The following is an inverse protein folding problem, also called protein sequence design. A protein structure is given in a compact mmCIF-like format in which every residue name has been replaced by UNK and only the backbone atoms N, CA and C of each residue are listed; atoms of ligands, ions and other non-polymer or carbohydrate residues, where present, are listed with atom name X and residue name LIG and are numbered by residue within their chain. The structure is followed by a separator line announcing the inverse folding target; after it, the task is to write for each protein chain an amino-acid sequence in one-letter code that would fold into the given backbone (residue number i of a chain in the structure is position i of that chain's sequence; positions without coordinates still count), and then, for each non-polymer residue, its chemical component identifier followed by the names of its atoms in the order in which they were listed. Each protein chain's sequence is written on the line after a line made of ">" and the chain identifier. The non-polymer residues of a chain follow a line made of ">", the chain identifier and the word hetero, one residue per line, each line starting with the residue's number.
data_IF_655515000261
#
_entry.id   IF_655515000261
#
_cell.length_a   1.000
_cell.length_b   1.000
_cell.length_c   1.000
_cell.angle_alpha   90.00
_cell.angle_beta   90.00
_cell.angle_gamma   90.00
#
_symmetry.space_group_name_H-M   'P 1'
#
loop_
_entity.id
_entity.type
_entity.pdbx_description
1 polymer ?
#
# COMPACT_ATOMS: atom_id res chain seq x y z
N UNK A 1 15.21 2.35 -23.98
CA UNK A 1 16.55 3.38 -23.10
C UNK A 1 15.51 3.96 -21.96
N UNK A 2 14.46 4.27 -22.12
CA UNK A 2 13.76 5.31 -21.14
C UNK A 2 13.87 4.12 -19.64
N UNK A 3 13.32 2.80 -20.27
CA UNK A 3 12.79 2.33 -19.08
C UNK A 3 14.60 1.76 -18.28
N UNK A 4 15.21 1.51 -19.16
CA UNK A 4 17.21 1.44 -18.87
C UNK A 4 17.41 2.30 -17.65
N UNK A 5 17.12 3.41 -17.67
CA UNK A 5 17.90 4.41 -17.33
C UNK A 5 16.59 4.66 -16.22
N UNK A 6 15.23 4.45 -15.97
CA UNK A 6 14.93 4.34 -14.94
C UNK A 6 14.83 3.58 -13.68
N UNK A 7 15.43 2.13 -14.25
CA UNK A 7 16.01 1.09 -13.40
C UNK A 7 17.37 0.89 -12.90
N UNK A 8 18.46 1.46 -13.93
CA UNK A 8 20.24 1.81 -13.56
C UNK A 8 20.09 1.85 -12.03
N UNK A 9 19.46 3.09 -11.32
CA UNK A 9 19.75 3.50 -9.93
C UNK A 9 19.82 2.32 -8.91
N UNK A 10 18.37 1.07 -9.30
CA UNK A 10 17.76 0.13 -8.64
C UNK A 10 18.94 -0.89 -8.41
N UNK A 11 19.48 -0.90 -10.08
CA UNK A 11 20.30 -1.96 -10.20
C UNK A 11 21.83 -1.52 -9.47
N UNK A 12 22.25 -0.55 -9.91
CA UNK A 12 23.60 0.02 -8.79
C UNK A 12 23.12 -0.17 -7.33
N UNK A 13 21.39 0.33 -6.72
CA UNK A 13 21.90 -0.19 -5.73
C UNK A 13 21.80 -2.23 -4.73
N UNK A 14 21.28 -3.06 -6.12
CA UNK A 14 21.14 -4.18 -6.20
C UNK A 14 22.71 -4.39 -6.01
N UNK A 15 23.64 -4.18 -7.12
CA UNK A 15 24.96 -4.65 -7.06
C UNK A 15 25.81 -3.96 -6.08
N UNK A 16 25.75 -2.78 -5.19
CA UNK A 16 26.20 -2.50 -4.32
C UNK A 16 25.85 -3.29 -2.87
N UNK A 17 25.05 -3.79 -3.07
CA UNK A 17 24.27 -4.48 -1.62
C UNK A 17 24.63 -6.01 -1.69
N UNK A 18 25.45 -6.61 -2.63
CA UNK A 18 26.36 -7.87 -2.24
C UNK A 18 27.75 -7.63 -2.44
N UNK A 19 28.46 -5.72 -2.08
CA UNK A 19 29.94 -5.59 -1.87
C UNK A 19 29.92 -5.23 -0.39
N UNK A 20 31.23 -5.29 0.35
CA UNK A 20 31.85 -4.80 1.18
C UNK A 20 31.92 -3.01 1.01
N UNK A 21 31.61 -2.24 0.26
CA UNK A 21 32.04 -1.08 0.11
C UNK A 21 31.09 -0.27 0.97
N UNK A 22 31.33 0.85 1.58
CA UNK A 22 31.08 1.79 2.47
C UNK A 22 29.95 2.87 2.00
N UNK A 23 30.71 2.81 0.78
CA UNK A 23 29.76 4.20 -0.13
C UNK A 23 29.95 3.76 -1.40
N UNK A 24 29.40 4.26 -2.14
CA UNK A 24 28.50 4.33 -3.51
C UNK A 24 30.19 4.52 -4.06
N UNK A 25 30.86 3.99 -4.70
CA UNK A 25 31.81 4.12 -6.23
C UNK A 25 33.32 3.18 -5.63
N UNK A 26 33.45 3.05 -4.03
CA UNK A 26 34.40 1.92 -3.71
C UNK A 26 33.90 0.37 -3.82
N UNK A 27 34.08 -0.16 -4.74
CA UNK A 27 33.99 -1.31 -5.00
C UNK A 27 35.49 -2.86 -4.74
N UNK A 28 35.43 -3.01 -3.18
CA UNK A 28 36.65 -3.79 -2.80
C UNK A 28 36.46 -5.55 -3.70
N UNK A 29 35.07 -5.89 -2.69
CA UNK A 29 35.13 -7.87 -2.78
C UNK A 29 33.34 -8.21 -3.03
N UNK A 30 33.58 -8.68 -3.45
CA UNK A 30 31.87 -9.56 -3.03
C UNK A 30 31.97 -10.13 -1.51
N UNK A 31 30.87 -9.60 -0.95
CA UNK A 31 30.43 -9.84 0.31
C UNK A 31 28.79 -9.62 0.72
N UNK A 32 28.57 -10.87 1.77
CA UNK A 32 26.97 -10.77 2.58
C UNK A 32 26.47 -10.51 3.44
N UNK A 33 27.69 -9.36 3.78
CA UNK A 33 27.91 -8.52 5.60
C UNK A 33 26.34 -7.86 5.61
N UNK A 34 26.14 -6.88 4.69
CA UNK A 34 24.93 -6.23 4.33
C UNK A 34 23.68 -7.03 4.75
N UNK A 35 23.37 -8.31 4.38
CA UNK A 35 22.19 -9.31 4.54
C UNK A 35 22.43 -9.91 5.89
N UNK A 36 23.93 -10.21 6.14
CA UNK A 36 24.34 -10.61 7.78
C UNK A 36 23.51 -9.88 8.83
N UNK A 37 23.77 -8.27 8.42
CA UNK A 37 23.88 -6.91 9.63
C UNK A 37 22.08 -7.34 9.22
N UNK A 38 21.75 -7.21 8.22
CA UNK A 38 20.03 -6.63 8.08
C UNK A 38 19.30 -7.61 8.62
N UNK A 39 19.63 -9.49 8.79
CA UNK A 39 19.27 -10.16 9.56
C UNK A 39 19.43 -10.86 10.92
N UNK A 40 20.72 -9.76 11.17
CA UNK A 40 21.17 -10.07 12.71
C UNK A 40 20.56 -9.32 13.94
N UNK A 41 20.43 -7.71 13.22
CA UNK A 41 20.37 -6.58 14.15
C UNK A 41 18.97 -6.16 14.15
N UNK A 42 18.57 -6.69 15.60
CA UNK A 42 17.04 -6.64 15.94
C UNK A 42 16.53 -5.61 16.04
N UNK A 43 17.24 -4.14 15.44
CA UNK A 43 16.42 -2.85 15.60
C UNK A 43 16.14 -2.85 13.97
N UNK A 44 16.61 -3.74 13.06
CA UNK A 44 16.29 -3.60 11.75
C UNK A 44 15.10 -4.60 11.47
N UNK A 45 15.32 -6.08 12.11
CA UNK A 45 14.11 -6.55 11.93
C UNK A 45 12.98 -5.98 13.00
N UNK A 46 12.99 -5.33 14.09
CA UNK A 46 11.54 -5.04 14.22
C UNK A 46 10.73 -3.57 13.85
N UNK A 47 11.72 -2.61 12.96
CA UNK A 47 11.24 -2.26 12.06
C UNK A 47 10.70 -2.49 10.85
N UNK A 48 10.95 -3.50 10.06
CA UNK A 48 10.33 -4.58 8.69
C UNK A 48 9.40 -5.31 9.28
N UNK A 49 9.31 -5.59 10.55
CA UNK A 49 7.45 -6.61 11.04
C UNK A 49 7.01 -5.57 11.37
N UNK A 50 7.47 -4.23 11.65
CA UNK A 50 6.65 -3.19 12.38
C UNK A 50 5.77 -2.39 11.22
N UNK A 51 6.90 -2.43 9.95
CA UNK A 51 5.83 -1.40 8.78
C UNK A 51 5.18 -2.56 8.52
N UNK A 52 5.37 -3.73 8.14
CA UNK A 52 4.81 -4.79 7.41
C UNK A 52 3.23 -5.00 8.05
N UNK A 53 3.51 -4.95 9.34
CA UNK A 53 2.26 -5.12 10.07
C UNK A 53 1.02 -3.72 10.30
N UNK A 54 1.60 -2.62 10.71
CA UNK A 54 1.42 -1.45 9.61
C UNK A 54 0.96 -1.31 8.57
N UNK A 55 1.56 -1.54 7.37
CA UNK A 55 0.93 -1.45 5.86
C UNK A 55 -0.32 -2.36 5.79
N UNK A 56 0.01 -3.63 6.26
CA UNK A 56 -1.24 -4.70 6.01
C UNK A 56 -2.35 -4.59 7.23
N UNK A 57 -2.22 -3.65 8.36
CA UNK A 57 -3.54 -3.79 9.02
C UNK A 57 -4.10 -2.46 8.44
N UNK A 58 -3.28 -1.24 8.43
CA UNK A 58 -3.90 -0.03 7.26
C UNK A 58 -4.55 -0.09 6.37
N UNK A 59 -3.95 -1.40 5.29
CA UNK A 59 -4.59 -1.62 4.00
C UNK A 59 -6.12 -2.45 4.35
N UNK A 60 -6.06 -3.28 5.09
CA UNK A 60 -7.20 -3.99 5.55
C UNK A 60 -8.60 -2.77 6.13
N UNK A 61 -7.85 -1.90 7.00
CA UNK A 61 -9.06 -1.07 7.23
C UNK A 61 -9.49 0.06 6.43
N UNK A 62 -8.67 0.33 5.59
CA UNK A 62 -8.66 1.26 4.20
C UNK A 62 -9.46 0.62 3.16
N UNK A 63 -9.21 -0.93 3.05
CA UNK A 63 -10.03 -2.06 2.25
C UNK A 63 -11.59 -1.47 2.67
N UNK A 64 -11.68 -1.90 4.02
CA UNK A 64 -13.11 -1.95 4.12
C UNK A 64 -13.55 -0.63 3.80
N UNK A 65 -12.86 0.33 4.45
CA UNK A 65 -13.99 2.07 4.09
C UNK A 65 -14.02 2.38 2.68
N UNK A 66 -12.98 2.14 1.91
CA UNK A 66 -13.00 2.63 0.85
C UNK A 66 -14.03 2.00 -0.18
N UNK A 67 -13.89 0.09 -0.10
CA UNK A 67 -15.00 -0.39 -0.75
C UNK A 67 -16.35 -0.04 -0.21
N UNK A 68 -16.91 0.31 1.26
CA UNK A 68 -18.07 0.52 1.84
C UNK A 68 -18.61 2.00 1.51
N UNK A 69 -17.34 2.92 1.39
CA UNK A 69 -17.46 4.28 0.60
C UNK A 69 -17.54 4.22 -0.92
N UNK A 70 -17.13 3.36 -1.84
CA UNK A 70 -17.46 3.43 -3.20
C UNK A 70 -18.99 2.44 -3.39
N UNK A 71 -19.37 1.57 -2.37
CA UNK A 71 -20.70 0.78 -2.70
C UNK A 71 -21.73 1.80 -2.43
N UNK A 72 -21.41 2.70 -1.18
CA UNK A 72 -22.37 3.89 -0.87
C UNK A 72 -22.40 4.86 -2.19
N UNK A 73 -21.30 4.92 -2.47
CA UNK A 73 -21.67 6.36 -3.31
C UNK A 73 -22.38 5.81 -4.53
N UNK A 74 -21.92 4.55 -5.41
CA UNK A 74 -22.45 4.43 -6.10
C UNK A 74 -23.97 4.17 -6.19
N UNK A 75 -24.74 4.10 -5.40
CA UNK A 75 -25.82 3.53 -4.74
C UNK A 75 -26.78 4.75 -4.64
N UNK A 76 -25.73 5.69 -4.52
CA UNK A 76 -26.22 6.89 -4.10
C UNK A 76 -26.78 8.03 -5.03
N UNK A 77 -27.48 8.78 -4.99
CA UNK A 77 -28.91 9.98 -5.72
C UNK A 77 -28.02 11.42 -5.62
N UNK A 78 -28.04 11.72 -6.85
CA UNK A 78 -27.66 13.43 -6.93
C UNK A 78 -26.81 14.19 -6.01
N UNK A 79 -27.24 15.32 -5.37
CA UNK A 79 -25.78 15.72 -4.19
C UNK A 79 -24.93 14.65 -3.40
N UNK A 80 -25.63 13.98 -2.58
CA UNK A 80 -24.65 12.97 -1.98
C UNK A 80 -23.43 12.51 -2.81
N UNK A 81 -24.37 11.77 -3.77
CA UNK A 81 -22.77 11.09 -4.89
C UNK A 81 -21.69 11.73 -5.30
N UNK A 82 -21.99 13.38 -6.17
CA UNK A 82 -21.29 14.17 -5.79
C UNK A 82 -19.84 14.66 -4.52
N UNK A 83 -21.14 15.04 -3.74
CA UNK A 83 -20.17 14.95 -2.33
C UNK A 83 -19.20 13.99 -2.05
N UNK A 84 -19.60 12.35 -1.94
CA UNK A 84 -18.81 11.41 -1.71
C UNK A 84 -17.65 11.35 -2.77
N UNK A 85 -18.10 11.72 -4.08
CA UNK A 85 -16.60 11.60 -5.11
C UNK A 85 -16.09 12.50 -4.55
N UNK A 86 -16.15 13.94 -4.40
CA UNK A 86 -15.78 15.34 -4.18
C UNK A 86 -14.81 15.06 -3.03
N UNK A 87 -15.19 14.90 -1.69
CA UNK A 87 -14.65 14.35 -0.93
C UNK A 87 -13.19 13.42 -0.67
N UNK A 88 -14.09 12.29 -1.35
CA UNK A 88 -13.15 11.19 -1.58
C UNK A 88 -11.38 11.59 -2.21
N UNK A 89 -12.06 12.87 -3.29
CA UNK A 89 -10.62 12.97 -4.19
C UNK A 89 -9.69 14.40 -3.58
N UNK A 90 -10.26 14.61 -2.21
CA UNK A 90 -9.23 16.07 -1.89
C UNK A 90 -8.22 15.32 -1.26
N UNK A 91 -7.76 13.82 -0.69
CA UNK A 91 -6.74 13.39 0.05
C UNK A 91 -5.63 12.79 -1.35
N UNK A 92 -6.08 12.59 -2.46
CA UNK A 92 -5.80 12.47 -3.34
C UNK A 92 -4.68 13.74 -4.12
N UNK A 93 -5.49 14.59 -4.14
CA UNK A 93 -4.82 15.80 -4.99
C UNK A 93 -4.00 16.42 -4.02
N UNK A 94 -4.18 16.22 -2.54
CA UNK A 94 -3.81 17.06 -1.18
C UNK A 94 -2.33 16.65 -0.96
N UNK A 95 -1.29 17.57 -0.81
CA UNK A 95 0.22 16.94 -0.65
C UNK A 95 0.58 16.41 0.72
N UNK A 96 0.87 14.92 0.74
CA UNK A 96 1.29 14.26 1.78
C UNK A 96 1.70 14.84 3.03
N UNK A 97 2.42 15.54 2.70
CA UNK A 97 2.93 16.76 4.14
C UNK A 97 1.97 17.27 4.53
N UNK A 98 0.77 18.10 3.79
CA UNK A 98 -0.57 18.77 4.25
C UNK A 98 -1.36 17.78 5.04
N UNK A 99 -1.59 16.49 4.48
CA UNK A 99 -2.28 15.74 5.35
C UNK A 99 -2.07 15.20 6.44
N UNK A 100 -0.14 14.67 6.47
CA UNK A 100 -0.09 13.98 7.58
C UNK A 100 -0.03 15.10 8.35
N UNK A 101 0.30 16.23 8.29
CA UNK A 101 0.54 17.25 9.36
C UNK A 101 -0.79 17.41 10.44
N UNK A 102 -2.05 17.74 9.10
CA UNK A 102 -3.40 18.08 9.42
C UNK A 102 -3.72 17.00 10.20
N UNK A 103 -3.37 15.45 10.00
CA UNK A 103 -4.10 14.10 10.72
C UNK A 103 -3.36 14.56 12.20
N UNK A 104 -2.45 14.72 12.32
CA UNK A 104 -1.15 14.91 13.03
C UNK A 104 -2.12 16.25 14.55
N UNK A 105 -2.41 17.44 13.76
CA UNK A 105 -3.17 18.31 14.44
C UNK A 105 -4.56 17.56 14.84
N UNK A 106 -4.94 17.75 13.68
CA UNK A 106 -6.26 16.96 14.52
C UNK A 106 -6.78 15.93 15.56
N UNK A 107 -5.93 14.86 15.60
CA UNK A 107 -5.55 13.99 16.45
C UNK A 107 -5.04 14.24 18.25
N UNK A 108 -4.04 14.75 17.62
CA UNK A 108 -3.17 15.24 19.02
C UNK A 108 -3.66 16.20 19.63
N UNK A 109 -3.85 17.62 18.85
CA UNK A 109 -3.60 18.65 19.48
C UNK A 109 -5.19 18.60 19.53
N UNK A 110 -6.53 18.78 18.74
CA UNK A 110 -7.54 18.80 18.59
C UNK A 110 -8.39 17.83 19.55
N UNK A 111 -8.03 16.63 19.04
CA UNK A 111 -8.74 15.88 20.12
C UNK A 111 -8.07 14.76 21.03
N UNK A 112 -7.01 15.44 21.59
CA UNK A 112 -6.49 14.95 22.90
C UNK A 112 -5.96 13.84 22.37
N UNK A 113 -5.25 12.97 21.18
CA UNK A 113 -5.07 11.60 21.46
C UNK A 113 -3.35 11.73 21.72
N UNK A 114 -2.82 10.84 22.52
CA UNK A 114 -1.01 10.71 22.55
C UNK A 114 -0.77 10.31 21.47
N UNK A 115 0.65 11.36 20.97
CA UNK A 115 1.34 10.85 19.81
C UNK A 115 2.16 9.82 19.95
N UNK A 116 2.43 9.21 21.56
CA UNK A 116 3.20 7.94 21.69
C UNK A 116 2.09 6.62 21.46
N UNK A 117 0.74 6.52 20.81
CA UNK A 117 0.33 5.82 20.43
C UNK A 117 0.09 5.38 19.45
N UNK A 118 0.26 4.38 18.52
CA UNK A 118 -0.13 3.70 17.21
C UNK A 118 -1.20 4.76 16.76
N UNK A 119 -2.34 5.16 17.09
CA UNK A 119 -3.59 5.30 16.61
C UNK A 119 -3.34 6.65 15.98
N UNK A 120 -2.34 7.82 15.44
CA UNK A 120 -2.79 8.89 14.56
C UNK A 120 -1.73 8.07 13.24
N UNK A 121 -1.10 6.94 13.79
CA UNK A 121 -0.17 6.56 12.65
C UNK A 121 -0.80 5.82 11.87
N UNK A 122 -1.79 4.82 12.48
CA UNK A 122 -2.70 3.93 11.61
C UNK A 122 -4.19 4.76 11.00
N UNK A 123 -4.27 5.52 11.83
CA UNK A 123 -5.19 6.76 11.21
C UNK A 123 -5.11 7.52 9.80
N UNK A 124 -3.59 8.12 10.16
CA UNK A 124 -3.22 8.69 8.83
C UNK A 124 -2.79 7.48 7.41
N UNK A 125 -2.39 6.69 7.65
CA UNK A 125 -2.32 5.50 6.41
C UNK A 125 -3.42 5.16 5.99
N UNK A 126 -4.41 5.36 7.16
CA UNK A 126 -5.91 4.78 6.56
C UNK A 126 -6.26 5.93 6.00
N UNK A 127 -6.22 7.15 5.82
CA UNK A 127 -6.65 8.17 5.32
C UNK A 127 -6.25 8.30 4.41
N UNK A 128 -4.70 8.03 4.00
CA UNK A 128 -3.81 8.35 3.30
C UNK A 128 -4.34 6.86 2.09
N UNK A 129 -4.81 6.15 2.34
CA UNK A 129 -5.04 4.73 1.36
C UNK A 129 -6.57 4.29 1.13
N UNK A 130 -7.20 4.72 1.96
CA UNK A 130 -8.97 4.83 1.48
C UNK A 130 -9.11 5.29 -0.11
N UNK A 131 -8.78 6.58 0.09
CA UNK A 131 -9.17 6.70 -1.72
C UNK A 131 -8.88 5.89 -2.70
N UNK A 132 -7.60 5.49 -2.84
CA UNK A 132 -7.26 4.69 -4.13
C UNK A 132 -7.88 3.35 -3.84
N UNK A 133 -8.58 2.81 -2.76
CA UNK A 133 -9.37 2.12 -2.62
C UNK A 133 -10.66 2.00 -3.06
N UNK A 134 -11.16 3.34 -2.71
CA UNK A 134 -12.31 3.33 -3.99
C UNK A 134 -12.09 4.00 -5.00
N UNK A 135 -11.31 3.97 -5.47
CA UNK A 135 -10.85 4.60 -7.17
C UNK A 135 -10.91 3.12 -7.89
N UNK A 136 -10.26 2.13 -7.37
CA UNK A 136 -9.89 0.68 -7.70
C UNK A 136 -10.99 0.44 -7.82
N UNK A 137 -12.30 -0.02 -6.78
CA UNK A 137 -13.21 -0.49 -6.48
C UNK A 137 -14.93 0.42 -7.74
N UNK A 138 -14.67 1.35 -7.73
CA UNK A 138 -15.51 2.39 -8.86
C UNK A 138 -15.70 1.81 -9.97
N UNK A 139 -14.55 1.43 -10.75
CA UNK A 139 -14.33 0.78 -12.27
C UNK A 139 -15.34 -0.24 -12.23
N UNK A 140 -15.55 -1.26 -11.10
CA UNK A 140 -15.63 -2.63 -10.81
C UNK A 140 -17.23 -2.22 -10.55
N UNK A 141 -17.70 -1.48 -10.15
CA UNK A 141 -19.55 -1.12 -9.84
C UNK A 141 -19.89 -0.96 -11.00
N UNK A 142 -19.47 -0.04 -12.03
CA UNK A 142 -19.47 0.29 -13.10
C UNK A 142 -19.76 -0.55 -14.28
N UNK A 143 -19.25 -1.42 -13.95
CA UNK A 143 -18.86 -2.51 -15.47
C UNK A 143 -20.10 -3.71 -15.08
N UNK A 144 -20.62 -3.58 -13.25
CA UNK A 144 -21.13 -4.62 -13.15
C UNK A 144 -22.80 -4.41 -13.82
N UNK A 145 -23.67 -5.38 -14.15
CA UNK A 145 -24.85 -5.31 -14.56
C UNK A 145 -25.76 -4.89 -13.24
N UNK A 146 -26.46 -3.50 -13.62
CA UNK A 146 -26.87 -2.59 -12.10
C UNK A 146 -28.13 -3.63 -11.44
N UNK A 147 -28.88 -4.77 -12.61
CA UNK A 147 -30.24 -5.26 -12.59
C UNK A 147 -29.59 -6.57 -11.47
N UNK A 148 -28.62 -6.88 -11.54
CA UNK A 148 -28.75 -7.96 -10.96
C UNK A 148 -28.80 -7.84 -9.18
N UNK A 149 -28.42 -6.96 -9.06
CA UNK A 149 -28.58 -6.35 -7.34
C UNK A 149 -30.69 -6.09 -7.21
N UNK A 150 -31.14 -5.51 -8.11
CA UNK A 150 -32.95 -5.68 -7.85
C UNK A 150 -33.32 -7.15 -8.14
N UNK A 151 -32.83 -7.95 -8.91
CA UNK A 151 -33.10 -9.15 -9.37
C UNK A 151 -33.24 -10.06 -7.96
N UNK A 152 -32.50 -10.04 -7.35
CA UNK A 152 -32.33 -10.61 -6.37
C UNK A 152 -32.84 -10.23 -5.19
N UNK A 153 -33.20 -8.81 -5.07
CA UNK A 153 -34.51 -8.58 -4.33
C UNK A 153 -35.74 -8.56 -4.51
N UNK A 154 -36.22 -9.41 -5.93
CA UNK A 154 -37.45 -9.58 -6.38
C UNK A 154 -37.19 -10.95 -6.56
N UNK A 155 -36.32 -11.77 -5.96
CA UNK A 155 -36.20 -13.21 -5.89
C UNK A 155 -36.49 -13.30 -4.05
N UNK A 156 -36.53 -12.26 -3.42
CA UNK A 156 -36.45 -12.23 -1.92
C UNK A 156 -35.01 -12.46 -0.94
N UNK A 157 -33.89 -12.60 -1.79
CA UNK A 157 -32.61 -11.70 -0.91
C UNK A 157 -33.35 -10.77 -0.33
N UNK A 158 -32.61 -10.68 0.86
CA UNK A 158 -32.03 -9.08 1.71
C UNK A 158 -31.13 -8.82 1.31
N UNK A 159 -30.98 -7.25 0.92
CA UNK A 159 -30.10 -6.51 0.72
C UNK A 159 -28.85 -6.33 0.92
N UNK A 160 -28.36 -7.64 2.72
CA UNK A 160 -27.35 -7.85 3.46
C UNK A 160 -26.81 -8.44 2.35
N UNK A 161 -27.68 -9.95 2.06
CA UNK A 161 -27.37 -11.24 0.95
C UNK A 161 -27.04 -11.10 -0.30
N UNK A 162 -27.41 -9.73 -0.65
CA UNK A 162 -27.20 -9.26 -1.86
C UNK A 162 -26.02 -8.65 -2.10
N UNK A 163 -25.69 -7.83 -0.81
CA UNK A 163 -24.34 -7.05 -0.83
C UNK A 163 -23.46 -8.43 -1.27
N UNK A 164 -23.39 -9.07 0.16
CA UNK A 164 -22.13 -9.71 -0.01
C UNK A 164 -22.34 -10.81 -0.90
N UNK A 165 -23.68 -11.68 -1.69
CA UNK A 165 -23.69 -12.67 -2.55
C UNK A 165 -23.82 -12.77 -3.58
N UNK A 166 -24.04 -11.21 -4.35
CA UNK A 166 -24.12 -11.04 -5.61
C UNK A 166 -22.78 -9.74 -5.93
N UNK A 167 -22.70 -8.99 -4.86
CA UNK A 167 -22.37 -7.35 -5.31
C UNK A 167 -20.94 -7.56 -5.07
N UNK A 168 -20.23 -8.18 -4.13
CA UNK A 168 -18.79 -8.51 -3.66
C UNK A 168 -18.20 -9.38 -4.33
N UNK A 169 -18.53 -10.48 -4.99
CA UNK A 169 -18.06 -11.17 -5.69
C UNK A 169 -17.44 -10.81 -6.95
N UNK A 170 -18.53 -9.83 -7.61
CA UNK A 170 -18.54 -9.21 -8.78
C UNK A 170 -17.24 -7.71 -8.81
N UNK A 171 -17.10 -7.33 -7.96
CA UNK A 171 -15.53 -6.31 -7.29
C UNK A 171 -14.62 -6.51 -7.00
N UNK A 172 -14.46 -8.37 -6.59
CA UNK A 172 -13.45 -8.74 -5.62
C UNK A 172 -12.21 -8.17 -6.29
N UNK A 173 -11.92 -8.50 -7.73
CA UNK A 173 -10.97 -8.12 -8.24
C UNK A 173 -10.24 -6.54 -7.87
N UNK A 174 -11.20 -5.17 -7.91
CA UNK A 174 -11.43 -4.43 -7.13
C UNK A 174 -10.80 -4.08 -6.66
N UNK A 175 -11.60 -4.68 -5.49
CA UNK A 175 -11.06 -4.78 -4.03
C UNK A 175 -9.49 -5.13 -3.93
N UNK A 176 -9.33 -6.36 -4.37
CA UNK A 176 -7.86 -7.10 -4.34
C UNK A 176 -6.84 -6.13 -4.77
N UNK A 177 -7.23 -5.24 -5.93
CA UNK A 177 -6.16 -4.14 -6.27
C UNK A 177 -6.23 -2.80 -5.63
N UNK A 178 -7.15 -2.63 -5.01
CA UNK A 178 -7.16 -1.61 -4.00
C UNK A 178 -6.41 -2.04 -2.74
N UNK A 179 -6.75 -3.08 -2.18
CA UNK A 179 -5.98 -3.55 -1.20
C UNK A 179 -4.29 -3.82 -1.61
N UNK A 180 -4.25 -4.10 -2.33
CA UNK A 180 -2.61 -4.00 -3.10
C UNK A 180 -1.94 -2.78 -3.09
N UNK A 181 -2.62 -1.78 -3.41
CA UNK A 181 -2.13 -0.41 -3.76
C UNK A 181 -2.14 0.37 -2.02
N UNK A 182 -3.03 -0.16 -1.10
CA UNK A 182 -3.44 0.71 -0.35
C UNK A 182 -1.78 0.31 0.58
N UNK A 183 -1.38 -1.42 0.30
CA UNK A 183 -0.39 -1.96 1.17
C UNK A 183 0.77 -0.86 0.72
N UNK A 184 0.87 -1.23 -0.47
CA UNK A 184 2.29 -0.32 -1.51
C UNK A 184 2.28 1.31 -0.65
N UNK A 185 1.42 2.35 -0.57
CA UNK A 185 1.09 3.20 -0.50
C UNK A 185 1.38 3.17 1.02
N UNK A 186 1.37 2.27 2.05
CA UNK A 186 1.70 2.75 3.48
C UNK A 186 3.28 2.41 3.59
N UNK A 187 3.49 1.18 2.58
CA UNK A 187 5.27 1.11 2.97
C UNK A 187 6.27 1.93 2.43
N UNK A 188 5.41 2.87 1.33
CA UNK A 188 6.03 3.89 0.65
C UNK A 188 6.48 5.13 1.47
N UNK A 189 5.43 5.25 2.06
CA UNK A 189 4.63 6.78 2.92
C UNK A 189 5.60 7.11 3.97
N UNK A 190 6.37 8.18 3.69
CA UNK A 190 7.64 8.93 4.49
C UNK A 190 6.64 10.00 5.38
N UNK A 191 5.98 10.83 4.45
CA UNK A 191 5.47 12.47 5.18
C UNK A 191 4.33 12.12 6.50
N UNK A 192 3.80 11.22 6.23
CA UNK A 192 2.43 10.83 7.12
C UNK A 192 2.71 10.69 8.42
N UNK A 193 3.64 9.35 7.99
CA UNK A 193 4.48 8.50 9.23
C UNK A 193 5.07 9.49 9.99
N UNK A 194 6.06 10.34 9.16
CA UNK A 194 6.85 10.84 10.31
C UNK A 194 6.45 12.34 11.02
N UNK A 195 5.10 12.91 10.57
CA UNK A 195 4.21 13.47 11.66
C UNK A 195 3.22 12.59 12.95
N UNK A 196 2.90 11.62 12.13
CA UNK A 196 2.11 10.53 13.07
C UNK A 196 2.65 9.40 13.75
N UNK A 197 4.01 9.26 14.00
CA UNK A 197 4.23 8.18 14.10
C UNK A 197 4.79 8.40 15.66
N UNK A 198 5.03 7.52 16.65
CA UNK A 198 5.54 7.71 18.24
C UNK A 198 7.06 7.51 18.32
N UNK A 199 7.51 8.46 19.07
CA UNK A 199 9.12 8.58 18.83
C UNK A 199 9.77 6.93 19.03
N UNK A 200 9.63 6.40 19.64
CA UNK A 200 10.19 5.33 19.90
C UNK A 200 9.59 4.24 18.29
N UNK A 201 9.10 4.56 17.15
CA UNK A 201 8.58 3.88 16.50
C UNK A 201 9.02 4.51 15.32
N UNK A 202 9.97 3.91 14.14
CA UNK A 202 10.18 3.66 12.77
C UNK A 202 9.38 2.79 11.93
N UNK A 203 9.16 3.57 10.21
CA UNK A 203 8.67 2.67 9.38
C UNK A 203 10.13 2.26 8.55
N UNK A 204 9.84 1.88 7.40
CA UNK A 204 11.32 1.32 6.39
C UNK A 204 11.13 2.65 6.25
N UNK A 205 10.21 3.33 5.85
CA UNK A 205 10.65 5.39 4.65
C UNK A 205 11.15 6.22 5.71
N UNK A 206 10.57 5.87 7.03
CA UNK A 206 10.92 6.82 8.15
C UNK A 206 12.71 6.33 8.10
N UNK A 207 12.76 5.19 8.74
CA UNK A 207 14.36 4.98 8.74
C UNK A 207 15.67 5.10 7.86
N UNK A 208 15.09 4.76 6.92
CA UNK A 208 16.10 5.10 5.66
C UNK A 208 16.39 6.06 5.55
N UNK A 209 15.35 7.24 5.40
CA UNK A 209 15.63 8.68 5.07
C UNK A 209 16.30 9.17 6.55
N UNK A 210 15.92 8.49 7.83
CA UNK A 210 17.20 9.05 8.73
C UNK A 210 18.40 8.45 8.43
N UNK A 211 18.28 7.80 8.34
CA UNK A 211 19.96 6.60 8.44
C UNK A 211 20.67 7.26 7.12
N UNK A 212 20.09 7.66 6.30
CA UNK A 212 20.93 8.28 5.40
C UNK A 212 21.86 9.84 5.43
N UNK A 213 20.97 10.49 6.43
CA UNK A 213 21.84 11.57 7.07
C UNK A 213 22.76 11.32 8.31
N UNK A 214 22.33 9.98 8.69
CA UNK A 214 23.31 10.05 9.92
C UNK A 214 24.95 9.24 9.35
N UNK A 215 25.59 9.01 10.69
CA UNK A 215 26.80 8.88 10.47
C UNK A 215 27.40 6.99 10.25
N UNK A 216 26.46 6.29 10.59
CA UNK A 216 26.96 4.89 10.67
C UNK A 216 26.63 3.81 9.76
N UNK A 217 27.85 3.74 9.13
CA UNK A 217 28.04 2.98 7.72
C UNK A 217 27.39 1.14 7.67
N UNK A 218 27.37 0.96 8.52
CA UNK A 218 27.16 -0.44 8.26
C UNK A 218 25.62 -0.78 8.39
N UNK A 219 24.81 0.08 8.95
CA UNK A 219 23.32 0.37 9.07
C UNK A 219 22.39 0.93 7.82
N UNK A 220 23.52 2.17 7.18
CA UNK A 220 23.30 2.62 5.59
C UNK A 220 23.50 1.66 4.53
N UNK A 221 24.88 0.40 4.87
CA UNK A 221 24.73 -0.67 3.42
C UNK A 221 23.92 -1.98 3.49
N UNK A 222 23.39 -2.10 4.87
CA UNK A 222 21.88 -2.82 5.48
C UNK A 222 20.84 -2.45 4.77
N UNK A 223 20.88 -1.41 4.32
CA UNK A 223 19.55 -1.07 3.55
C UNK A 223 19.42 -0.90 2.30
N UNK A 224 20.80 -1.18 1.76
CA UNK A 224 21.07 -1.60 0.16
C UNK A 224 20.32 -2.90 -0.20
N UNK A 225 20.52 -3.54 1.29
CA UNK A 225 20.22 -5.40 0.86
C UNK A 225 18.37 -5.15 0.91
N UNK A 226 18.19 -4.39 2.23
CA UNK A 226 16.76 -4.11 1.91
C UNK A 226 15.82 -3.52 1.00
N UNK A 227 16.72 -2.49 0.08
CA UNK A 227 16.18 -1.85 -0.60
C UNK A 227 15.91 -3.35 -1.95
N UNK A 228 16.66 -4.26 -2.19
CA UNK A 228 16.98 -5.01 -3.00
C UNK A 228 16.08 -5.84 -3.09
N UNK A 229 15.82 -6.54 -1.54
CA UNK A 229 14.51 -7.42 -1.65
C UNK A 229 13.49 -6.79 -1.60
N UNK A 230 13.12 -5.99 -1.18
CA UNK A 230 12.00 -4.86 -1.29
C UNK A 230 11.83 -4.98 -2.83
N UNK A 231 12.68 -4.79 -3.78
CA UNK A 231 12.38 -4.53 -4.94
C UNK A 231 12.29 -6.23 -5.83
N UNK A 232 12.86 -7.03 -5.06
CA UNK A 232 12.45 -8.24 -6.08
C UNK A 232 11.22 -8.60 -5.40
N UNK A 233 10.68 -8.37 -4.43
CA UNK A 233 9.20 -8.99 -3.65
C UNK A 233 8.73 -8.45 -4.78
N UNK A 234 8.48 -7.11 -5.00
CA UNK A 234 7.26 -5.88 -5.98
C UNK A 234 7.65 -7.20 -7.34
N UNK A 235 8.51 -6.94 -8.06
CA UNK A 235 8.73 -7.55 -9.22
C UNK A 235 7.89 -8.88 -9.30
N UNK A 236 8.76 -9.93 -7.94
CA UNK A 236 8.08 -11.46 -7.89
C UNK A 236 6.18 -11.17 -7.83
N UNK A 237 5.08 -9.98 -6.93
CA UNK A 237 4.44 -10.17 -6.70
C UNK A 237 3.56 -9.69 -8.01
N UNK A 238 3.91 -8.49 -9.02
CA UNK A 238 3.72 -8.03 -9.83
C UNK A 238 3.54 -9.26 -11.01
N UNK A 239 4.93 -9.60 -11.24
CA UNK A 239 5.10 -10.74 -11.94
C UNK A 239 4.19 -12.07 -11.80
N UNK A 240 3.47 -12.29 -10.20
CA UNK A 240 2.78 -13.07 -10.30
C UNK A 240 0.74 -12.72 -10.18
N UNK A 241 0.68 -11.59 -10.03
CA UNK A 241 -0.94 -11.02 -10.39
C UNK A 241 -0.77 -10.68 -11.84
N UNK A 242 -0.23 -10.31 -12.53
CA UNK A 242 -0.35 -10.18 -14.28
C UNK A 242 -0.20 -11.24 -15.04
N UNK A 243 0.61 -12.56 -14.49
CA UNK A 243 0.25 -14.23 -14.61
C UNK A 243 -0.78 -14.71 -14.64
N UNK A 244 -1.48 -14.45 -13.18
CA UNK A 244 -2.53 -14.94 -13.24
C UNK A 244 -3.90 -15.59 -13.63
N UNK A 245 -4.24 -13.82 -14.68
CA UNK A 245 -5.08 -13.76 -15.29
C UNK A 245 -4.84 -14.32 -16.43
N UNK A 246 -3.80 -14.21 -17.32
CA UNK A 246 -3.39 -14.72 -18.48
C UNK A 246 -3.77 -16.50 -18.33
N UNK A 247 -2.79 -16.93 -17.66
CA UNK A 247 -2.88 -18.04 -17.53
C UNK A 247 -4.81 -19.18 -17.17
N UNK A 248 -5.13 -18.33 -16.67
CA UNK A 248 -7.07 -18.62 -16.55
C UNK A 248 -7.53 -18.57 -18.12
N UNK A 249 -7.57 -17.72 -19.13
CA UNK A 249 -7.54 -16.79 -20.58
C UNK A 249 -7.52 -18.51 -21.32
N UNK A 250 -6.04 -18.85 -21.03
CA UNK A 250 -5.49 -19.57 -21.70
C UNK A 250 -6.07 -21.29 -21.64
N UNK A 251 -6.32 -21.43 -20.18
CA UNK A 251 -7.21 -22.57 -19.74
C UNK A 251 -8.52 -22.98 -20.51
N UNK A 252 -9.16 -21.98 -20.33
CA UNK A 252 -10.72 -21.13 -20.67
C UNK A 252 -10.31 -22.06 -21.99
N UNK A 253 -9.94 -21.28 -22.92
CA UNK A 253 -9.27 -21.33 -24.91
C UNK A 253 -8.95 -23.11 -24.56
N UNK A 254 -8.32 -24.00 -24.08
CA UNK A 254 -8.36 -25.14 -23.90
C UNK A 254 -9.02 -26.25 -23.95
N UNK A 255 -10.51 -25.57 -22.98
CA UNK A 255 -11.12 -26.32 -22.33
C UNK A 255 -12.13 -26.51 -23.70
N UNK A 256 -12.13 -25.07 -24.14
CA UNK A 256 -13.63 -24.81 -25.05
C UNK A 256 -13.28 -25.93 -26.39
N UNK A 257 -11.96 -26.41 -26.79
CA UNK A 257 -11.22 -27.16 -28.13
C UNK A 257 -11.65 -28.36 -27.94
N UNK A 258 -11.99 -29.05 -26.61
CA UNK A 258 -12.69 -30.47 -26.31
C UNK A 258 -14.18 -31.05 -25.81
#
# INVERSE_FOLDING_TARGET
>A
IVLLFMYIPILVLAVYSFTDAANIGAIHAFSMHNYVTLFTTPELINMIIGSVLLAVGSAVLATILGTTGAIGAFYSKGKVKGAMSVLNQVPVVNADVVTGFSICILLVVVLGVSKDTYIPLVVGHVILSAPFVYLAVVPKLKQMDPSLYEAALDLGATPVYALFKIIIPQIVSGIASGFVMAVTLSLDDYFVATYTKPATFDTISTYVVNATKGSQTDIKTALWALSTIIFLIVIVVEIAINLAPARKAVREEAGADE
#
